data_IF_733220511729
#
_entry.id   IF_733220511729
#
_cell.length_a   1.000
_cell.length_b   1.000
_cell.length_c   1.000
_cell.angle_alpha   90.00
_cell.angle_beta   90.00
_cell.angle_gamma   90.00
#
_symmetry.space_group_name_H-M   'P 1'
#
loop_
_entity.id
_entity.type
_entity.pdbx_description
1 polymer ?
#
# COMPACT_ATOMS: atom_id res chain seq x y z
N UNK A 1 -4.34 2.30 -19.07
CA UNK A 1 -3.74 2.81 -19.35
C UNK A 1 -2.48 1.80 -20.27
N UNK A 2 -1.47 1.98 -21.16
CA UNK A 2 -0.17 0.93 -21.59
C UNK A 2 0.84 0.82 -20.24
N UNK A 3 1.11 -0.23 -19.86
CA UNK A 3 1.94 -0.80 -19.38
C UNK A 3 3.02 0.16 -18.27
N UNK A 4 3.89 0.68 -19.72
CA UNK A 4 4.38 1.86 -19.49
C UNK A 4 4.17 2.98 -18.62
N UNK A 5 3.53 3.76 -18.94
CA UNK A 5 2.53 5.28 -18.35
C UNK A 5 2.07 4.61 -17.14
N UNK A 6 1.81 3.49 -16.50
CA UNK A 6 1.19 2.35 -15.26
C UNK A 6 2.70 2.35 -14.41
N UNK A 7 3.37 2.23 -14.92
CA UNK A 7 4.73 1.84 -14.15
C UNK A 7 5.27 3.27 -13.46
N UNK A 8 5.46 4.12 -14.54
CA UNK A 8 6.10 5.50 -14.50
C UNK A 8 4.82 6.50 -13.75
N UNK A 9 3.56 5.91 -13.58
CA UNK A 9 2.67 6.42 -12.05
C UNK A 9 2.98 5.97 -11.08
N UNK A 10 3.04 4.39 -11.14
CA UNK A 10 3.20 3.71 -9.81
C UNK A 10 4.56 4.24 -8.89
N UNK A 11 6.03 4.24 -9.94
CA UNK A 11 7.15 4.85 -9.30
C UNK A 11 6.74 6.13 -8.81
N UNK A 12 6.20 7.48 -9.78
CA UNK A 12 6.14 8.35 -8.80
C UNK A 12 5.58 8.83 -7.78
N UNK A 13 4.44 7.69 -7.65
CA UNK A 13 3.36 7.70 -6.74
C UNK A 13 4.27 7.57 -5.45
N UNK A 14 5.44 6.31 -5.47
CA UNK A 14 6.04 5.66 -4.46
C UNK A 14 7.21 6.89 -3.69
N UNK A 15 7.71 7.38 -5.04
CA UNK A 15 8.66 8.31 -4.48
C UNK A 15 7.83 9.41 -3.83
N UNK A 16 6.98 10.30 -4.03
CA UNK A 16 5.63 11.14 -3.62
C UNK A 16 6.02 10.89 -2.09
N UNK A 17 5.31 9.37 -1.71
CA UNK A 17 4.87 9.08 -0.67
C UNK A 17 6.10 8.91 0.15
N UNK A 18 7.22 8.37 -0.32
CA UNK A 18 8.37 8.28 0.23
C UNK A 18 9.15 9.21 0.69
N UNK A 19 8.56 10.55 0.53
CA UNK A 19 9.24 11.71 1.01
C UNK A 19 8.00 12.62 2.15
N UNK A 20 7.28 11.61 2.30
CA UNK A 20 6.54 12.34 3.08
C UNK A 20 6.67 12.13 4.54
N UNK A 21 7.73 12.70 5.44
CA UNK A 21 8.19 12.25 6.66
C UNK A 21 7.28 12.71 7.97
N UNK A 22 6.22 13.89 7.70
CA UNK A 22 5.50 14.38 8.39
C UNK A 22 4.01 13.87 8.37
N UNK A 23 3.54 12.80 7.80
CA UNK A 23 2.26 12.55 6.89
C UNK A 23 1.74 11.98 7.99
N UNK A 24 0.73 12.51 8.47
CA UNK A 24 0.12 12.11 10.00
C UNK A 24 -1.02 10.81 9.03
N UNK A 25 -1.76 11.29 8.36
CA UNK A 25 -3.00 10.30 7.79
C UNK A 25 -3.22 10.30 6.44
N UNK A 26 -3.03 9.30 5.91
CA UNK A 26 -3.76 8.61 4.85
C UNK A 26 -4.73 7.65 4.43
N UNK A 27 -5.80 8.24 3.40
CA UNK A 27 -7.35 7.24 3.14
C UNK A 27 -6.90 7.16 1.63
N UNK A 28 -6.77 6.00 1.57
CA UNK A 28 -6.85 5.13 0.19
C UNK A 28 -8.08 4.94 -0.19
N UNK A 29 -8.94 4.87 -1.33
CA UNK A 29 -10.10 4.90 -1.85
C UNK A 29 -9.92 4.01 -2.55
N UNK A 30 -10.94 2.98 -3.27
CA UNK A 30 -10.72 1.51 -3.91
C UNK A 30 -9.40 0.83 -4.16
N UNK A 31 -8.89 0.75 -3.17
CA UNK A 31 -7.55 -0.02 -3.20
C UNK A 31 -7.47 -1.54 -3.49
N UNK A 32 -6.96 -1.48 -5.08
CA UNK A 32 -6.76 -2.73 -5.29
C UNK A 32 -5.23 -3.25 -4.81
N UNK A 33 -4.64 -3.03 -3.46
CA UNK A 33 -3.80 -3.83 -3.00
C UNK A 33 -3.13 -5.59 -2.82
N UNK A 34 -4.18 -5.98 -3.91
CA UNK A 34 -4.10 -7.28 -4.43
C UNK A 34 -2.69 -7.59 -5.17
N UNK A 35 -2.30 -6.72 -5.38
CA UNK A 35 -1.12 -6.56 -6.57
C UNK A 35 0.29 -5.82 -5.72
N UNK A 36 1.56 -6.73 -5.94
CA UNK A 36 2.76 -6.16 -5.46
C UNK A 36 2.84 -4.74 -5.50
N UNK A 37 2.35 -3.31 -6.32
CA UNK A 37 3.10 -2.39 -6.33
C UNK A 37 2.04 -1.95 -5.40
N UNK A 38 1.10 -2.12 -5.23
CA UNK A 38 0.10 -1.92 -3.78
C UNK A 38 0.72 -1.96 -2.55
N UNK A 39 1.58 -3.40 -2.42
CA UNK A 39 2.25 -3.59 -1.08
C UNK A 39 3.20 -2.70 -1.20
N UNK A 40 4.20 -2.69 -1.86
CA UNK A 40 5.05 -1.92 -2.14
C UNK A 40 5.00 0.26 -2.04
N UNK A 41 3.92 0.39 -2.20
CA UNK A 41 3.37 1.89 -2.07
C UNK A 41 3.17 2.24 -0.21
N UNK A 42 2.50 0.93 0.33
CA UNK A 42 2.20 0.57 1.81
C UNK A 42 3.84 0.56 2.46
N UNK A 43 4.08 -0.33 1.94
CA UNK A 43 5.70 -0.42 2.67
C UNK A 43 6.64 1.08 2.79
N UNK A 44 6.75 1.73 1.40
CA UNK A 44 7.53 2.95 1.38
C UNK A 44 6.59 4.04 2.53
N UNK A 45 5.10 4.27 2.41
CA UNK A 45 4.82 5.38 3.13
C UNK A 45 4.67 4.75 4.56
N UNK A 46 5.03 3.47 4.94
CA UNK A 46 4.40 3.13 6.67
C UNK A 46 5.85 3.99 7.01
N UNK A 47 7.22 3.14 6.10
CA UNK A 47 8.87 3.40 6.60
C UNK A 47 8.84 4.48 6.17
N UNK A 48 8.77 5.60 5.28
CA UNK A 48 9.34 7.04 5.56
C UNK A 48 8.57 7.92 6.69
N UNK A 49 7.16 7.79 6.90
CA UNK A 49 6.20 8.32 8.04
C UNK A 49 5.94 7.76 9.16
N UNK A 50 7.02 6.50 9.44
CA UNK A 50 6.75 5.80 10.83
C UNK A 50 6.75 6.71 12.09
N UNK A 51 7.51 7.64 12.17
CA UNK A 51 7.22 8.66 13.31
C UNK A 51 5.94 8.86 13.60
N UNK A 52 5.27 9.47 12.38
CA UNK A 52 4.40 10.67 12.20
C UNK A 52 2.65 10.27 11.94
N UNK A 53 2.52 9.07 11.25
CA UNK A 53 1.93 8.52 10.73
C UNK A 53 0.87 8.02 11.49
N UNK A 54 -0.28 8.43 12.08
CA UNK A 54 -0.96 7.73 13.19
C UNK A 54 -2.60 7.47 12.59
N UNK A 55 -2.79 7.32 11.07
CA UNK A 55 -4.17 6.95 10.72
C UNK A 55 -3.64 6.16 9.28
N UNK A 56 -3.94 5.42 8.99
CA UNK A 56 -3.76 4.71 7.72
C UNK A 56 -5.45 3.96 7.54
N UNK A 57 -6.03 4.29 6.74
CA UNK A 57 -7.73 3.47 6.26
C UNK A 57 -7.19 3.33 4.64
N UNK A 58 -7.81 1.99 4.53
CA UNK A 58 -7.59 1.39 2.98
C UNK A 58 -9.33 0.73 3.22
N UNK A 59 -9.79 1.96 2.06
CA UNK A 59 -11.43 1.81 2.01
C UNK A 59 -11.09 0.65 0.13
N UNK A 60 -12.63 -0.24 0.69
CA UNK A 60 -12.32 -0.87 -0.75
C UNK A 60 -10.98 -2.59 -0.79
N UNK A 61 -10.24 -2.70 0.08
CA UNK A 61 -9.43 -3.47 0.30
C UNK A 61 -10.16 -4.49 0.00
N UNK A 62 -10.26 -5.05 -0.86
CA UNK A 62 -10.70 -6.54 -1.53
C UNK A 62 -9.40 -7.67 -1.67
N UNK A 63 -9.39 -8.37 -0.67
CA UNK A 63 -7.85 -9.21 -0.60
C UNK A 63 -8.24 -9.94 -2.12
N UNK A 64 -7.20 -9.67 -3.24
CA UNK A 64 -7.63 -10.44 -4.25
C UNK A 64 -7.94 -11.82 -3.96
N UNK A 65 -8.87 -12.65 -4.27
CA UNK A 65 -8.94 -13.93 -4.15
C UNK A 65 -8.15 -14.41 -5.10
N UNK A 66 -7.38 -15.85 -5.31
CA UNK A 66 -6.66 -16.28 -6.12
C UNK A 66 -7.14 -16.83 -7.52
N UNK A 67 -6.58 -16.00 -8.39
CA UNK A 67 -6.29 -17.01 -9.66
C UNK A 67 -4.99 -16.98 -10.30
N UNK A 68 -4.62 -18.17 -9.42
CA UNK A 68 -3.79 -18.93 -9.43
C UNK A 68 -2.50 -18.92 -8.62
N UNK A 69 -2.22 -20.43 -7.79
CA UNK A 69 -2.01 -20.87 -6.52
C UNK A 69 -0.37 -20.16 -6.26
N UNK A 70 0.13 -19.16 -6.97
CA UNK A 70 2.67 -19.05 -6.77
C UNK A 70 2.30 -17.35 -6.09
N UNK A 71 1.40 -16.59 -5.81
CA UNK A 71 1.41 -15.38 -5.31
C UNK A 71 1.01 -14.81 -4.39
N UNK A 72 0.27 -15.97 -3.52
CA UNK A 72 -0.60 -15.66 -2.50
C UNK A 72 -0.52 -15.38 -0.48
N UNK A 73 0.87 -16.40 -0.59
CA UNK A 73 1.10 -16.06 0.64
C UNK A 73 1.95 -14.39 0.38
N UNK A 74 2.51 -14.22 -0.34
CA UNK A 74 3.02 -12.46 0.04
C UNK A 74 2.29 -11.72 0.13
N UNK A 75 1.12 -11.17 -0.38
CA UNK A 75 1.08 -9.63 -0.06
C UNK A 75 0.04 -9.75 1.22
N UNK A 76 -0.25 -10.52 1.61
CA UNK A 76 -1.54 -10.79 2.69
C UNK A 76 -0.47 -11.09 4.28
N UNK A 77 0.90 -11.77 3.90
CA UNK A 77 1.97 -11.63 4.51
C UNK A 77 2.50 -10.17 4.88
N UNK A 78 3.03 -10.22 3.59
CA UNK A 78 3.26 -8.91 3.72
C UNK A 78 2.76 -7.44 4.42
N UNK A 79 1.51 -7.53 4.49
CA UNK A 79 0.60 -6.35 5.41
C UNK A 79 0.95 -6.86 6.52
N UNK A 80 0.76 -8.42 7.12
CA UNK A 80 1.34 -8.56 8.68
C UNK A 80 2.85 -8.35 8.69
N UNK A 81 3.96 -8.36 8.06
CA UNK A 81 4.70 -8.04 8.29
C UNK A 81 5.27 -6.35 8.13
N UNK A 82 4.28 -5.77 8.11
CA UNK A 82 3.79 -4.11 7.92
C UNK A 82 3.71 -4.05 9.64
N UNK A 83 4.66 -3.32 10.60
CA UNK A 83 4.40 -2.49 11.21
C UNK A 83 3.45 -1.11 11.57
N UNK A 84 2.29 -1.75 10.84
CA UNK A 84 0.77 -0.57 10.37
C UNK A 84 0.87 0.12 12.13
N UNK A 85 0.37 1.57 11.72
CA UNK A 85 -0.25 2.03 12.61
C UNK A 85 -1.69 1.39 13.04
N UNK A 86 -2.11 1.27 14.21
CA UNK A 86 -3.49 0.83 14.10
C UNK A 86 -4.44 0.93 13.15
N UNK A 87 -4.81 -0.28 12.04
CA UNK A 87 -6.07 0.00 11.22
C UNK A 87 -7.73 0.40 11.73
N UNK A 88 -7.83 0.89 11.21
CA UNK A 88 -9.41 1.33 11.80
C UNK A 88 -9.90 0.81 10.58
N UNK A 89 -10.72 -0.18 10.80
CA UNK A 89 -11.43 -0.86 9.80
C UNK A 89 -12.72 0.21 9.93
N UNK A 90 -13.39 0.85 8.48
CA UNK A 90 -14.42 1.71 8.20
C UNK A 90 -15.53 1.29 8.56
#
# INVERSE_FOLDING_TARGET
>A
MDTRTYGDVIRAIITFLGSQHYLKRVEFDQCFFGYQEGVEILKNLTQSSRDSLNHLVLRGFVPSEPKNTDQDSTAAQSLTMLDLPRLKKP
#
